data_IF_509979233754
#
_entry.id   IF_509979233754
#
_cell.length_a   1.000
_cell.length_b   1.000
_cell.length_c   1.000
_cell.angle_alpha   90.00
_cell.angle_beta   90.00
_cell.angle_gamma   90.00
#
_symmetry.space_group_name_H-M   'P 1'
#
loop_
_entity.id
_entity.type
_entity.pdbx_description
1 polymer ?
#
# COMPACT_ATOMS: atom_id res chain seq x y z
N UNK A 1 -8.38 -15.08 -13.86
CA UNK A 1 -7.38 -15.70 -12.57
C UNK A 1 -8.28 -17.02 -12.11
N UNK A 2 -9.44 -17.59 -11.65
CA UNK A 2 -9.95 -18.57 -11.27
C UNK A 2 -9.05 -19.92 -11.90
N UNK A 3 -9.64 -19.83 -13.12
CA UNK A 3 -8.90 -21.02 -14.39
C UNK A 3 -7.53 -21.32 -14.16
N UNK A 4 -6.77 -20.88 -13.71
CA UNK A 4 -5.45 -20.44 -13.67
C UNK A 4 -4.99 -21.30 -12.06
N UNK A 5 -5.38 -20.62 -11.13
CA UNK A 5 -5.62 -21.56 -10.04
C UNK A 5 -5.55 -22.93 -9.72
N UNK A 6 -6.93 -23.34 -10.55
CA UNK A 6 -7.51 -24.84 -10.95
C UNK A 6 -6.54 -25.42 -11.41
N UNK A 7 -6.56 -25.16 -12.35
CA UNK A 7 -5.15 -25.62 -13.04
C UNK A 7 -3.75 -26.35 -12.10
N UNK A 8 -3.52 -25.29 -11.89
CA UNK A 8 -2.24 -25.15 -11.08
C UNK A 8 -2.63 -26.41 -9.51
N UNK A 9 -3.28 -26.15 -9.18
CA UNK A 9 -4.09 -27.06 -8.00
C UNK A 9 -4.18 -28.18 -8.53
N UNK A 10 -5.06 -28.77 -9.61
CA UNK A 10 -5.00 -30.30 -10.18
C UNK A 10 -3.71 -30.70 -10.40
N UNK A 11 -2.60 -30.37 -11.06
CA UNK A 11 -0.96 -30.66 -11.54
C UNK A 11 -0.41 -30.92 -9.93
N UNK A 12 -0.81 -29.92 -9.12
CA UNK A 12 -0.08 -30.14 -7.90
C UNK A 12 -0.40 -30.93 -7.09
N UNK A 13 -2.01 -31.49 -7.12
CA UNK A 13 -2.17 -32.53 -6.48
C UNK A 13 -1.80 -34.11 -6.93
N UNK A 14 -1.48 -33.85 -8.06
CA UNK A 14 -0.76 -35.14 -9.11
C UNK A 14 0.32 -35.44 -8.38
N UNK A 15 1.24 -34.59 -8.73
CA UNK A 15 2.58 -34.67 -8.42
C UNK A 15 2.51 -35.28 -6.88
N UNK A 16 1.89 -34.44 -5.86
CA UNK A 16 1.64 -34.76 -4.44
C UNK A 16 0.77 -36.36 -4.18
N UNK A 17 0.45 -36.66 -4.86
CA UNK A 17 -0.26 -37.69 -4.96
C UNK A 17 0.61 -38.93 -5.19
N UNK A 18 2.18 -38.81 -6.54
CA UNK A 18 2.54 -39.66 -6.94
C UNK A 18 3.74 -39.35 -6.04
N UNK A 19 4.50 -38.47 -4.95
CA UNK A 19 5.01 -38.48 -4.04
C UNK A 19 4.44 -39.55 -2.73
N UNK A 20 3.44 -39.72 -2.66
CA UNK A 20 2.73 -40.30 -1.65
C UNK A 20 2.92 -41.71 -1.94
N UNK A 21 2.08 -42.26 -3.19
CA UNK A 21 2.17 -43.28 -3.61
C UNK A 21 3.50 -44.31 -3.95
N UNK A 22 4.23 -43.57 -4.66
CA UNK A 22 5.78 -44.12 -5.29
C UNK A 22 6.38 -44.15 -3.65
N UNK A 23 5.80 -43.81 -2.31
CA UNK A 23 7.10 -43.78 -1.30
C UNK A 23 7.79 -42.89 -1.61
N UNK A 24 7.89 -41.72 -2.16
CA UNK A 24 9.16 -40.70 -2.39
C UNK A 24 9.08 -40.01 -0.61
N UNK A 25 10.27 -40.20 -0.23
CA UNK A 25 10.66 -39.12 1.19
C UNK A 25 10.70 -37.87 0.89
N UNK A 26 10.01 -36.98 1.49
CA UNK A 26 9.71 -35.74 0.60
C UNK A 26 10.98 -34.48 1.78
N UNK A 27 11.95 -34.17 0.92
CA UNK A 27 13.09 -33.44 1.67
C UNK A 27 12.14 -31.70 2.12
N UNK A 28 13.03 -31.20 2.57
CA UNK A 28 12.33 -30.05 3.50
C UNK A 28 11.81 -28.80 1.56
N UNK A 29 12.73 -29.25 1.11
CA UNK A 29 12.60 -28.06 -0.68
C UNK A 29 11.33 -29.13 -0.76
N UNK A 30 10.85 -30.33 -1.20
CA UNK A 30 9.65 -30.66 -2.13
C UNK A 30 8.45 -30.60 -1.00
N UNK A 31 8.64 -30.50 0.55
CA UNK A 31 7.45 -30.53 1.62
C UNK A 31 7.23 -28.51 1.79
N UNK A 32 7.66 -27.65 1.15
CA UNK A 32 7.67 -26.39 1.27
C UNK A 32 7.44 -25.69 -0.31
N UNK A 33 7.63 -26.51 -1.16
CA UNK A 33 7.09 -25.95 -2.74
C UNK A 33 5.68 -26.52 -2.92
N UNK A 34 5.34 -27.99 -1.97
CA UNK A 34 3.62 -27.98 -1.93
C UNK A 34 3.41 -27.17 -0.99
N UNK A 35 3.42 -26.82 0.36
CA UNK A 35 3.05 -25.74 0.99
C UNK A 35 2.60 -24.34 0.12
N UNK A 36 3.68 -23.61 -0.66
CA UNK A 36 3.44 -23.04 -1.35
C UNK A 36 2.52 -22.90 -2.21
N UNK A 37 2.66 -24.00 -3.11
CA UNK A 37 1.34 -24.42 -4.11
C UNK A 37 -0.14 -24.37 -3.08
N UNK A 38 -0.09 -25.04 -2.44
CA UNK A 38 -1.23 -25.36 -1.81
C UNK A 38 -1.94 -23.92 -1.45
N UNK A 39 -0.76 -22.99 -0.67
CA UNK A 39 -1.59 -21.81 -0.21
C UNK A 39 -1.66 -20.79 -1.48
N UNK A 40 -0.74 -21.05 -2.97
CA UNK A 40 -1.12 -20.41 -3.68
C UNK A 40 -2.87 -20.74 -4.35
N UNK A 41 -3.00 -21.54 -4.46
CA UNK A 41 -4.29 -22.15 -5.02
C UNK A 41 -5.31 -22.22 -3.45
N UNK A 42 -5.08 -21.66 -2.67
CA UNK A 42 -6.39 -21.03 -1.51
C UNK A 42 -6.61 -22.23 -0.44
N UNK A 43 -5.95 -23.81 -0.62
CA UNK A 43 -6.14 -24.54 -0.42
C UNK A 43 -4.79 -25.22 1.42
N UNK A 44 -5.35 -23.72 1.73
CA UNK A 44 -4.58 -23.65 3.66
C UNK A 44 -4.43 -24.51 4.12
N UNK A 45 -5.70 -25.64 4.37
CA UNK A 45 -5.03 -26.63 5.36
C UNK A 45 -4.39 -27.89 4.93
N UNK A 46 -4.23 -27.94 3.47
CA UNK A 46 -3.48 -29.06 2.54
C UNK A 46 -1.84 -28.75 3.39
N UNK A 47 -1.24 -27.25 3.00
CA UNK A 47 -0.21 -26.96 3.44
C UNK A 47 -0.01 -27.32 5.09
N UNK A 48 -0.55 -26.94 6.02
CA UNK A 48 -0.81 -27.09 7.23
C UNK A 48 -0.73 -28.76 7.71
N UNK A 49 -1.07 -29.56 7.02
CA UNK A 49 -1.01 -31.00 7.39
C UNK A 49 0.60 -31.39 6.65
N UNK A 50 0.69 -30.56 5.85
CA UNK A 50 2.12 -30.90 5.13
C UNK A 50 3.16 -30.69 5.87
N UNK A 51 2.81 -29.37 6.78
CA UNK A 51 3.86 -28.97 7.86
C UNK A 51 3.75 -29.56 9.00
N UNK A 52 2.70 -29.83 9.14
CA UNK A 52 2.64 -31.10 10.41
C UNK A 52 3.79 -32.32 10.37
N UNK A 53 3.92 -32.58 9.02
CA UNK A 53 4.82 -34.10 8.83
C UNK A 53 5.82 -33.59 8.42
N UNK A 54 6.28 -32.74 8.49
CA UNK A 54 7.88 -32.33 8.35
C UNK A 54 8.59 -32.26 9.50
N UNK A 55 9.36 -33.95 9.76
CA UNK A 55 9.79 -34.21 11.30
C UNK A 55 11.33 -33.10 11.78
N UNK A 56 11.64 -32.57 11.31
CA UNK A 56 12.15 -31.10 11.24
C UNK A 56 12.35 -30.04 11.05
N UNK A 57 11.53 -28.86 11.31
CA UNK A 57 11.28 -28.01 10.75
C UNK A 57 12.40 -27.24 10.55
N UNK A 58 12.70 -26.36 9.87
CA UNK A 58 13.53 -25.47 9.54
C UNK A 58 13.13 -23.29 9.02
N UNK A 59 13.91 -23.01 9.13
CA UNK A 59 13.10 -21.10 9.38
C UNK A 59 12.83 -21.10 7.56
N UNK A 60 13.36 -21.90 6.76
CA UNK A 60 12.25 -21.59 5.68
C UNK A 60 11.09 -22.11 5.54
N UNK A 61 10.66 -23.15 6.22
CA UNK A 61 9.32 -24.25 6.08
C UNK A 61 8.39 -23.21 7.37
N UNK A 62 9.08 -22.42 8.06
CA UNK A 62 8.13 -21.59 8.95
C UNK A 62 7.70 -20.53 7.78
N UNK A 63 9.07 -19.89 7.54
CA UNK A 63 8.66 -18.32 6.67
C UNK A 63 7.80 -18.81 5.66
N UNK A 64 7.79 -20.19 5.02
CA UNK A 64 6.65 -20.83 4.09
C UNK A 64 5.15 -20.72 4.31
N UNK A 65 4.70 -21.06 5.99
CA UNK A 65 3.57 -20.83 6.84
C UNK A 65 3.24 -19.42 6.82
N UNK A 66 3.87 -19.20 7.66
CA UNK A 66 3.80 -17.51 8.00
C UNK A 66 3.75 -16.59 6.37
N UNK A 67 4.06 -16.41 5.74
CA UNK A 67 3.91 -15.54 4.36
C UNK A 67 2.79 -15.90 3.96
N UNK A 68 2.65 -17.51 3.66
CA UNK A 68 1.51 -18.35 2.60
C UNK A 68 -0.04 -17.41 3.86
N UNK A 69 -0.08 -17.39 4.79
CA UNK A 69 -0.96 -17.20 6.03
C UNK A 69 -0.92 -15.49 5.77
N UNK A 70 -0.09 -15.08 5.18
CA UNK A 70 -0.36 -13.46 5.32
C UNK A 70 -0.70 -13.26 3.83
N UNK A 71 -0.88 -14.00 2.95
CA UNK A 71 -1.18 -13.97 1.52
C UNK A 71 -2.49 -13.96 1.43
N UNK A 72 -3.14 -14.83 2.15
CA UNK A 72 -4.70 -15.74 2.02
C UNK A 72 -5.26 -14.86 2.97
N UNK A 73 -4.81 -14.04 3.96
CA UNK A 73 -5.23 -13.05 4.88
C UNK A 73 -5.66 -13.70 6.42
N UNK A 74 -5.14 -14.40 6.46
CA UNK A 74 -4.98 -15.28 7.83
C UNK A 74 -4.07 -14.49 8.77
N UNK A 75 -4.21 -13.19 9.29
CA UNK A 75 -3.02 -12.64 9.88
C UNK A 75 -2.97 -13.04 11.30
N UNK A 76 -4.33 -13.31 12.22
CA UNK A 76 -3.82 -13.97 13.29
C UNK A 76 -3.33 -15.34 13.57
N UNK A 77 -3.46 -16.02 12.25
CA UNK A 77 -2.58 -17.67 12.12
C UNK A 77 -0.85 -17.34 12.31
N UNK A 78 -1.15 -16.17 11.14
CA UNK A 78 0.41 -15.79 11.11
C UNK A 78 1.05 -15.51 12.52
N UNK A 79 0.56 -14.68 13.09
CA UNK A 79 0.82 -13.98 14.25
C UNK A 79 1.10 -15.12 15.06
N UNK A 80 0.12 -15.84 15.13
CA UNK A 80 0.32 -17.58 16.19
C UNK A 80 1.10 -17.92 16.15
N UNK A 81 1.66 -18.16 14.65
CA UNK A 81 2.75 -19.09 14.09
C UNK A 81 4.00 -18.55 14.22
N UNK A 82 3.84 -17.11 14.21
CA UNK A 82 5.33 -16.27 14.69
C UNK A 82 5.51 -16.37 16.28
N UNK A 83 4.20 -16.60 17.01
CA UNK A 83 4.76 -16.84 18.48
C UNK A 83 5.08 -18.12 18.85
N UNK A 84 4.54 -19.41 18.37
CA UNK A 84 5.08 -20.73 17.97
C UNK A 84 6.91 -21.02 17.77
N UNK A 85 6.99 -20.24 16.54
CA UNK A 85 8.28 -20.24 16.04
C UNK A 85 9.43 -19.24 17.36
N UNK A 86 9.04 -18.64 17.76
CA UNK A 86 9.69 -18.16 19.39
C UNK A 86 9.82 -18.74 20.21
N UNK A 87 9.18 -19.74 20.54
CA UNK A 87 9.34 -20.55 21.85
C UNK A 87 9.88 -21.75 21.20
N UNK A 88 10.13 -22.07 20.05
CA UNK A 88 11.06 -22.72 19.36
C UNK A 88 12.45 -22.68 19.27
N UNK A 89 13.58 -23.77 18.79
CA UNK A 89 15.13 -23.18 18.88
C UNK A 89 15.02 -22.96 17.25
N UNK A 90 14.17 -22.44 16.71
CA UNK A 90 14.22 -21.72 15.54
C UNK A 90 14.84 -20.51 15.17
N UNK A 91 15.56 -20.38 14.73
CA UNK A 91 16.22 -18.81 14.30
C UNK A 91 15.41 -18.26 13.04
N UNK A 92 14.86 -16.86 13.62
CA UNK A 92 14.31 -16.12 12.76
C UNK A 92 14.63 -15.29 11.65
N UNK A 93 15.04 -14.90 10.65
CA UNK A 93 15.80 -14.25 9.75
C UNK A 93 15.04 -13.11 9.16
N UNK A 94 15.26 -12.24 8.63
CA UNK A 94 14.62 -11.09 7.69
C UNK A 94 13.50 -11.23 6.91
N UNK A 95 13.77 -12.84 6.76
CA UNK A 95 11.89 -13.02 5.81
C UNK A 95 11.00 -13.12 6.53
N UNK A 96 11.36 -13.69 7.97
CA UNK A 96 10.50 -14.28 8.83
C UNK A 96 9.79 -12.53 9.10
N UNK A 97 10.34 -11.99 9.50
CA UNK A 97 9.87 -10.51 10.03
C UNK A 97 9.28 -9.26 9.25
N UNK A 98 9.94 -9.96 8.02
CA UNK A 98 8.81 -9.08 6.86
C UNK A 98 7.75 -9.46 6.61
N UNK A 99 7.30 -10.70 6.97
CA UNK A 99 6.07 -11.60 6.92
C UNK A 99 5.53 -11.16 7.94
N UNK A 100 5.69 -10.85 9.24
CA UNK A 100 5.23 -10.62 10.44
C UNK A 100 4.59 -9.41 10.81
N UNK A 101 6.04 -8.31 10.05
CA UNK A 101 5.31 -6.95 9.91
C UNK A 101 4.61 -6.47 8.54
N UNK A 102 4.14 -7.37 8.00
CA UNK A 102 3.29 -7.03 6.93
C UNK A 102 1.59 -7.79 7.29
N UNK A 103 1.58 -8.61 8.35
CA UNK A 103 0.78 -8.83 8.93
C UNK A 103 0.36 -8.16 10.06
N UNK A 104 1.16 -7.29 10.79
CA UNK A 104 0.81 -6.34 11.42
C UNK A 104 0.39 -5.33 10.72
N UNK A 105 0.78 -4.51 9.99
CA UNK A 105 0.95 -3.36 9.24
C UNK A 105 -0.78 -3.84 8.63
N UNK A 106 -0.99 -5.19 7.94
CA UNK A 106 -2.77 -5.26 7.82
C UNK A 106 -3.65 -5.42 8.65
N UNK A 107 -3.07 -5.47 10.16
CA UNK A 107 -4.29 -5.60 10.93
C UNK A 107 -4.05 -4.82 11.83
N UNK A 108 -3.75 -3.49 11.31
CA UNK A 108 -3.56 -2.26 11.79
C UNK A 108 -2.60 -2.57 13.46
N UNK A 109 -2.18 -3.52 14.06
CA UNK A 109 -1.43 -4.00 14.98
C UNK A 109 -0.56 -3.27 15.73
N UNK A 110 -0.36 -2.03 16.07
CA UNK A 110 0.50 -0.89 16.25
C UNK A 110 1.27 -1.88 17.76
N UNK A 111 0.50 -2.08 18.50
CA UNK A 111 1.57 -2.52 20.02
C UNK A 111 2.45 -3.58 19.74
N UNK A 112 1.57 -4.94 19.02
CA UNK A 112 2.49 -5.99 18.14
C UNK A 112 3.71 -5.17 17.14
N UNK A 113 3.34 -5.22 16.30
CA UNK A 113 4.43 -4.06 15.62
C UNK A 113 5.60 -3.36 16.66
N UNK A 114 5.65 -2.67 17.19
CA UNK A 114 6.43 -2.30 18.38
C UNK A 114 6.76 -3.72 18.77
N UNK A 115 6.06 -4.60 19.63
CA UNK A 115 7.00 -6.03 20.31
C UNK A 115 7.71 -6.19 18.88
N UNK A 116 7.52 -6.16 17.85
CA UNK A 116 8.28 -7.40 17.08
C UNK A 116 9.50 -6.34 16.56
N UNK A 117 9.04 -4.81 16.68
CA UNK A 117 10.82 -4.05 15.96
C UNK A 117 11.42 -3.87 17.42
N UNK A 118 11.25 -4.25 18.62
CA UNK A 118 12.31 -4.22 20.14
C UNK A 118 13.09 -5.83 19.48
N UNK A 119 12.42 -6.65 18.62
CA UNK A 119 12.93 -8.35 18.44
C UNK A 119 13.99 -7.98 17.31
N UNK A 120 13.45 -7.25 16.17
CA UNK A 120 14.32 -7.04 15.36
C UNK A 120 15.93 -6.55 15.76
N UNK A 121 15.59 -5.13 16.59
CA UNK A 121 16.88 -4.63 17.36
C UNK A 121 17.65 -5.17 18.35
N UNK A 122 17.08 -5.93 19.36
CA UNK A 122 17.38 -7.43 19.94
C UNK A 122 19.09 -8.23 19.30
N UNK A 123 18.19 -8.53 18.02
CA UNK A 123 19.10 -9.84 17.28
C UNK A 123 19.96 -8.92 15.68
N UNK A 124 19.65 -7.70 16.28
CA UNK A 124 20.77 -7.03 15.44
C UNK A 124 20.29 -6.84 13.78
N UNK A 125 19.12 -7.37 13.60
CA UNK A 125 18.15 -7.40 11.59
C UNK A 125 18.14 -5.54 11.82
N UNK A 126 18.28 -4.68 13.16
CA UNK A 126 17.79 -3.28 12.55
C UNK A 126 18.60 -2.58 11.47
N UNK A 127 19.37 -3.34 10.78
CA UNK A 127 20.83 -3.07 9.97
C UNK A 127 20.12 -3.06 8.01
N UNK A 128 19.39 -4.50 8.38
CA UNK A 128 18.83 -5.35 6.98
C UNK A 128 17.58 -4.14 6.08
N UNK A 129 18.10 -3.90 4.62
CA UNK A 129 17.20 -2.97 4.06
C UNK A 129 15.91 -3.05 3.86
N UNK A 130 15.64 -4.84 3.88
CA UNK A 130 13.83 -4.81 3.02
C UNK A 130 13.49 -4.79 5.21
N UNK A 131 13.76 -5.28 6.12
CA UNK A 131 13.60 -5.36 7.49
C UNK A 131 12.85 -3.77 7.84
N UNK A 132 13.95 -2.84 7.48
CA UNK A 132 13.55 -1.53 7.57
C UNK A 132 12.36 -0.51 7.26
N UNK A 133 12.41 -1.19 5.58
CA UNK A 133 11.54 -0.71 4.55
C UNK A 133 10.19 -0.83 5.13
N UNK A 134 10.22 -2.76 5.80
CA UNK A 134 9.13 -3.06 6.38
C UNK A 134 8.44 -2.55 7.71
N UNK A 135 9.54 -2.06 8.48
CA UNK A 135 9.13 -1.02 9.60
C UNK A 135 8.56 -0.13 9.30
N UNK A 136 8.90 0.45 8.33
CA UNK A 136 8.32 1.74 7.83
C UNK A 136 6.79 1.62 7.74
N UNK A 137 6.88 1.34 6.66
CA UNK A 137 5.78 0.57 6.55
C UNK A 137 4.33 -0.11 7.17
N UNK A 138 4.93 -0.82 8.11
CA UNK A 138 4.14 -1.55 9.31
C UNK A 138 3.93 0.37 10.33
N UNK A 139 4.69 1.05 10.86
CA UNK A 139 4.28 2.44 11.27
C UNK A 139 3.71 3.36 10.64
N UNK A 140 3.80 3.10 9.16
CA UNK A 140 2.69 4.11 8.52
C UNK A 140 1.33 3.76 8.61
N UNK A 141 0.78 2.43 8.20
CA UNK A 141 -0.22 1.60 7.98
C UNK A 141 -1.08 1.61 9.20
N UNK A 142 -0.33 2.02 10.49
CA UNK A 142 -0.48 1.66 11.95
C UNK A 142 -1.06 3.05 12.35
N UNK A 143 -0.74 4.03 11.71
CA UNK A 143 -1.24 5.57 11.90
C UNK A 143 0.30 6.00 12.64
N UNK A 144 1.50 5.27 13.18
CA UNK A 144 1.93 5.79 14.24
C UNK A 144 3.36 6.56 13.52
N UNK A 145 3.05 7.97 13.02
CA UNK A 145 3.98 8.35 12.27
C UNK A 145 5.35 9.45 12.96
N UNK A 146 5.24 9.10 14.10
CA UNK A 146 6.27 9.76 14.64
C UNK A 146 7.17 8.15 14.87
N UNK A 147 7.06 7.45 15.29
CA UNK A 147 7.65 5.78 14.63
C UNK A 147 8.25 5.61 13.41
N UNK A 148 7.24 6.03 12.35
CA UNK A 148 7.79 5.78 10.96
C UNK A 148 8.86 6.93 10.67
N UNK A 149 8.58 8.22 10.89
CA UNK A 149 10.19 9.16 10.58
C UNK A 149 10.83 8.99 11.78
N UNK A 150 11.14 8.15 12.43
CA UNK A 150 11.80 7.57 13.57
C UNK A 150 12.60 6.88 12.53
N UNK A 151 12.31 5.88 12.24
CA UNK A 151 12.48 4.47 11.24
C UNK A 151 13.55 5.01 10.15
N UNK A 152 12.69 6.30 9.65
CA UNK A 152 13.04 6.22 8.44
C UNK A 152 14.26 7.40 8.15
N UNK A 153 14.71 8.19 9.67
CA UNK A 153 15.71 8.87 10.07
C UNK A 153 17.29 8.20 10.19
N UNK A 154 16.90 6.69 9.86
CA UNK A 154 18.08 5.89 10.59
C UNK A 154 18.50 5.17 9.01
N UNK A 155 17.92 5.76 8.40
CA UNK A 155 18.30 5.02 6.81
C UNK A 155 19.82 6.03 6.47
N UNK A 156 19.72 7.38 6.47
CA UNK A 156 20.74 8.60 6.22
C UNK A 156 22.23 7.92 7.36
N UNK A 157 22.21 7.59 8.32
CA UNK A 157 23.14 7.47 9.17
C UNK A 157 24.27 6.68 8.83
N UNK A 158 25.44 7.06 9.25
CA UNK A 158 26.40 6.71 8.87
C UNK A 158 27.28 5.18 8.47
N UNK A 159 26.62 4.33 9.01
CA UNK A 159 27.11 3.01 8.67
C UNK A 159 27.07 2.06 8.29
N UNK A 160 25.57 2.35 7.63
CA UNK A 160 24.55 1.02 6.81
C UNK A 160 24.45 1.11 5.58
N UNK A 161 24.47 2.23 4.85
CA UNK A 161 24.74 2.82 3.24
C UNK A 161 23.17 2.49 2.73
N UNK A 162 22.37 2.34 3.46
CA UNK A 162 20.94 1.86 3.33
C UNK A 162 20.41 3.28 2.83
N UNK A 163 20.18 3.59 1.51
CA UNK A 163 19.65 4.47 1.41
C UNK A 163 18.18 4.60 0.79
N UNK A 164 17.45 5.57 1.35
CA UNK A 164 16.00 5.95 1.24
C UNK A 164 15.36 5.48 -0.18
N UNK A 165 15.09 4.38 -0.94
CA UNK A 165 14.19 4.19 -2.05
C UNK A 165 12.87 4.82 -2.43
N UNK A 166 12.34 4.36 -3.61
CA UNK A 166 11.01 5.03 -3.91
C UNK A 166 10.02 4.09 -2.95
N UNK A 167 10.01 2.95 -2.41
CA UNK A 167 8.97 2.48 -1.71
C UNK A 167 9.10 3.44 0.23
N UNK A 168 10.44 3.43 0.42
CA UNK A 168 10.59 4.00 1.62
C UNK A 168 9.71 5.68 1.42
N UNK A 169 10.33 6.25 0.69
CA UNK A 169 9.50 7.28 0.45
C UNK A 169 7.52 7.50 0.00
N UNK A 170 7.10 6.55 -0.73
CA UNK A 170 5.92 5.72 -0.99
C UNK A 170 5.28 5.79 0.90
N UNK A 171 6.24 5.08 1.71
CA UNK A 171 5.44 4.83 2.96
C UNK A 171 5.46 5.69 3.76
N UNK A 172 6.41 6.80 3.79
CA UNK A 172 6.58 8.34 4.43
C UNK A 172 5.25 9.25 3.56
N UNK A 173 5.22 9.42 2.70
CA UNK A 173 4.41 9.94 1.90
C UNK A 173 2.47 9.63 2.40
N UNK A 174 2.08 8.54 2.18
CA UNK A 174 0.95 7.41 2.95
C UNK A 174 0.74 8.14 4.26
N UNK A 175 1.61 8.08 5.19
CA UNK A 175 1.99 8.30 6.96
C UNK A 175 1.60 10.04 6.74
N UNK A 176 2.56 10.49 5.76
CA UNK A 176 1.81 12.28 5.75
C UNK A 176 0.43 12.51 5.47
N UNK A 177 0.09 11.48 4.72
CA UNK A 177 -1.26 11.45 4.10
C UNK A 177 -2.15 11.61 5.01
N UNK A 178 -2.14 10.09 5.88
CA UNK A 178 -3.17 9.70 6.62
C UNK A 178 -3.29 10.63 8.09
N UNK A 179 -2.18 10.93 8.17
CA UNK A 179 -2.09 12.23 9.21
C UNK A 179 -2.49 13.70 9.60
N UNK A 180 -2.62 13.99 8.12
CA UNK A 180 -2.88 15.45 7.70
C UNK A 180 -1.39 16.50 7.93
N UNK A 181 -0.19 15.24 8.01
CA UNK A 181 0.50 16.21 8.02
C UNK A 181 1.21 17.25 6.58
N UNK A 182 0.56 18.02 6.02
CA UNK A 182 1.35 18.98 5.04
C UNK A 182 2.48 19.20 4.36
N UNK A 183 2.68 20.24 5.32
CA UNK A 183 4.54 19.99 5.59
C UNK A 183 5.22 19.32 5.53
N UNK A 184 5.06 18.25 6.09
CA UNK A 184 6.48 17.03 6.24
C UNK A 184 5.93 16.53 4.98
N UNK A 185 4.45 16.18 4.83
CA UNK A 185 4.56 15.70 3.10
C UNK A 185 4.98 16.31 2.17
N UNK A 186 4.94 17.61 1.48
CA UNK A 186 5.53 18.03 0.60
C UNK A 186 7.67 17.93 0.96
N UNK A 187 7.25 18.36 2.22
CA UNK A 187 9.05 18.44 2.66
C UNK A 187 9.74 17.17 1.90
N UNK A 188 9.00 16.09 2.27
CA UNK A 188 9.50 14.37 1.93
C UNK A 188 9.43 14.07 0.67
N UNK A 189 8.32 14.66 -0.40
CA UNK A 189 8.26 14.92 -1.79
C UNK A 189 9.37 15.17 -2.28
N UNK A 190 9.82 16.56 -2.04
CA UNK A 190 10.63 17.39 -2.84
C UNK A 190 12.05 16.71 -2.61
N UNK A 191 12.03 16.43 -1.31
CA UNK A 191 13.52 15.57 -0.92
C UNK A 191 13.72 14.29 -1.53
N UNK A 192 12.58 14.12 -2.12
CA UNK A 192 13.27 12.39 -2.81
C UNK A 192 13.36 12.63 -4.33
N UNK A 193 12.94 13.87 -4.53
CA UNK A 193 13.53 14.38 -5.84
C UNK A 193 14.46 15.05 -6.35
N UNK A 194 14.59 16.03 -5.24
CA UNK A 194 15.99 16.82 -5.57
C UNK A 194 17.40 16.54 -4.64
N UNK A 195 16.84 15.77 -3.48
CA UNK A 195 18.16 15.24 -2.72
C UNK A 195 18.85 13.56 -2.90
N UNK A 196 17.18 12.71 -3.42
CA UNK A 196 17.86 11.68 -4.11
C UNK A 196 17.45 11.49 -5.36
N UNK A 197 17.30 12.00 -5.87
CA UNK A 197 16.84 11.83 -7.54
C UNK A 197 15.97 11.05 -7.80
N UNK A 198 14.88 10.43 -6.96
CA UNK A 198 14.19 9.60 -7.55
C UNK A 198 12.83 10.31 -7.62
N UNK A 199 12.53 9.79 -9.19
CA UNK A 199 11.28 10.36 -9.71
C UNK A 199 10.17 9.72 -9.19
N UNK A 200 9.20 10.79 -9.00
CA UNK A 200 8.17 10.80 -8.26
C UNK A 200 7.41 9.79 -9.52
N UNK A 201 6.54 8.93 -8.80
CA UNK A 201 5.37 7.97 -9.54
C UNK A 201 3.87 8.00 -9.03
N UNK A 202 2.66 8.22 -10.07
CA UNK A 202 1.35 8.05 -9.92
C UNK A 202 0.99 7.64 -8.66
N UNK A 203 1.78 6.61 -7.47
CA UNK A 203 1.20 6.29 -6.01
C UNK A 203 1.70 7.72 -5.32
N UNK A 204 3.11 8.26 -5.54
CA UNK A 204 3.18 9.44 -4.50
C UNK A 204 2.64 10.48 -5.19
N UNK A 205 2.27 10.94 -6.06
CA UNK A 205 0.89 12.12 -6.46
C UNK A 205 -0.29 11.69 -5.99
N UNK A 206 -0.71 10.26 -5.57
CA UNK A 206 -1.82 9.94 -5.06
C UNK A 206 -1.98 10.33 -3.76
N UNK A 207 -0.33 9.99 -3.22
CA UNK A 207 -0.36 10.16 -1.65
C UNK A 207 -0.60 12.07 -1.52
N UNK A 208 0.27 12.39 -2.50
CA UNK A 208 -0.15 14.55 -2.36
C UNK A 208 -1.25 14.98 -2.49
N UNK A 209 -1.82 14.52 -3.79
CA UNK A 209 -3.10 15.05 -4.10
C UNK A 209 -4.01 14.75 -2.95
N UNK A 210 -4.09 13.52 -2.16
CA UNK A 210 -5.12 13.43 -1.28
C UNK A 210 -4.88 13.85 -0.15
N UNK A 211 -3.85 14.10 0.01
CA UNK A 211 -2.96 15.01 1.51
C UNK A 211 -3.48 16.39 1.26
N UNK A 212 -3.39 17.49 0.17
CA UNK A 212 -3.47 18.59 0.03
C UNK A 212 -5.15 18.94 -0.09
N UNK A 213 -5.94 17.69 -1.10
CA UNK A 213 -6.89 18.01 -1.07
C UNK A 213 -7.68 17.48 0.07
N UNK A 214 -7.62 17.18 1.12
CA UNK A 214 -8.22 17.07 2.44
C UNK A 214 -7.65 18.14 3.03
N UNK A 215 -6.76 18.91 2.77
CA UNK A 215 -6.06 20.14 3.60
C UNK A 215 -6.76 21.37 2.57
N UNK A 216 -7.71 21.10 1.94
CA UNK A 216 -7.89 22.18 1.16
C UNK A 216 -6.75 22.60 0.60
N UNK A 217 -5.73 22.66 0.06
CA UNK A 217 -4.61 22.97 -0.39
C UNK A 217 -4.95 22.63 -2.19
N UNK A 218 -6.38 23.34 -2.22
CA UNK A 218 -6.63 22.57 -3.85
C UNK A 218 -5.81 23.11 -5.40
N UNK A 219 -5.78 24.31 -5.22
CA UNK A 219 -5.08 24.68 -6.37
C UNK A 219 -3.25 24.25 -6.27
N UNK A 220 -2.47 23.84 -5.42
CA UNK A 220 -1.32 23.64 -5.05
C UNK A 220 -1.61 22.42 -5.77
N UNK A 221 -2.03 21.57 -5.27
CA UNK A 221 -2.50 20.23 -5.43
C UNK A 221 -3.08 20.21 -7.08
N UNK A 222 -3.24 20.71 -7.87
CA UNK A 222 -3.37 21.41 -8.88
C UNK A 222 -2.20 21.47 -9.63
N UNK A 223 -1.35 22.41 -9.52
CA UNK A 223 -0.15 22.79 -10.04
C UNK A 223 0.64 21.98 -9.89
N UNK A 224 1.02 21.05 -9.22
CA UNK A 224 1.75 19.55 -9.03
C UNK A 224 1.41 19.33 -10.00
N UNK A 225 0.38 18.53 -10.40
CA UNK A 225 -0.25 17.26 -11.00
C UNK A 225 0.00 18.54 -12.50
N UNK A 226 -0.59 19.69 -12.86
CA UNK A 226 0.08 19.71 -14.26
C UNK A 226 1.04 20.33 -14.35
N UNK A 227 2.65 20.75 -13.23
CA UNK A 227 4.02 20.43 -13.79
C UNK A 227 4.46 19.00 -14.15
N UNK A 228 4.22 18.12 -14.09
CA UNK A 228 3.99 17.01 -14.74
C UNK A 228 3.43 16.50 -15.86
N UNK A 229 4.30 16.07 -17.00
CA UNK A 229 3.21 15.79 -18.55
C UNK A 229 2.70 14.27 -17.87
N UNK A 230 3.39 13.44 -17.55
CA UNK A 230 2.49 12.03 -17.66
C UNK A 230 1.90 11.80 -16.53
N UNK A 231 1.62 12.68 -15.48
CA UNK A 231 0.11 12.34 -14.73
C UNK A 231 -0.71 13.96 -14.70
N UNK A 232 -0.42 14.68 -15.56
CA UNK A 232 -1.26 16.19 -15.48
C UNK A 232 -2.63 16.03 -16.07
N UNK A 233 -3.00 14.65 -16.24
CA UNK A 233 -4.41 14.45 -17.24
C UNK A 233 -4.62 12.91 -16.80
N UNK A 234 -4.18 12.31 -15.44
CA UNK A 234 -4.82 11.23 -14.87
C UNK A 234 -5.96 11.20 -14.42
N UNK A 235 -7.02 10.56 -14.80
CA UNK A 235 -8.32 10.53 -14.56
C UNK A 235 -8.60 10.27 -12.74
N UNK A 236 -7.77 9.40 -12.26
CA UNK A 236 -7.85 9.02 -10.73
C UNK A 236 -7.47 9.98 -10.01
N UNK A 237 -6.14 10.56 -10.10
CA UNK A 237 -5.92 11.56 -9.44
C UNK A 237 -7.18 12.99 -9.65
N UNK A 238 -7.23 13.23 -10.90
CA UNK A 238 -8.26 14.16 -10.86
C UNK A 238 -9.82 14.16 -10.45
N UNK A 239 -10.05 12.72 -10.53
CA UNK A 239 -10.90 12.52 -9.46
C UNK A 239 -10.99 12.75 -8.02
N UNK A 240 -9.87 12.61 -7.56
CA UNK A 240 -9.17 12.44 -6.02
C UNK A 240 -9.82 14.11 -6.13
N UNK A 241 -8.87 14.67 -7.09
CA UNK A 241 -9.01 16.35 -6.26
C UNK A 241 -10.13 17.10 -6.99
N UNK A 242 -10.92 16.43 -7.40
CA UNK A 242 -12.40 16.91 -7.77
C UNK A 242 -13.44 16.38 -6.51
N UNK A 243 -12.86 15.70 -6.27
CA UNK A 243 -14.22 15.11 -4.99
C UNK A 243 -13.65 15.85 -3.69
N UNK A 244 -11.87 16.88 -3.53
CA UNK A 244 -12.23 17.79 -2.52
C UNK A 244 -12.26 18.97 -3.29
N UNK A 245 -12.63 19.32 -4.49
CA UNK A 245 -13.18 20.56 -4.75
C UNK A 245 -14.78 20.44 -4.20
N UNK A 246 -15.49 19.25 -4.52
CA UNK A 246 -16.36 19.35 -3.74
C UNK A 246 -16.72 19.37 -2.09
N UNK A 247 -16.04 18.66 -1.84
CA UNK A 247 -16.21 18.82 0.05
C UNK A 247 -15.49 20.44 0.35
N UNK A 248 -14.53 21.20 0.11
CA UNK A 248 -14.50 22.63 0.18
C UNK A 248 -14.98 23.15 -0.64
N UNK A 249 -15.81 23.05 -1.45
CA UNK A 249 -16.93 24.36 -2.25
C UNK A 249 -16.23 24.83 -2.94
N UNK A 250 -14.46 24.60 -3.31
CA UNK A 250 -13.49 25.05 -4.53
C UNK A 250 -15.01 25.13 -6.35
N UNK A 251 -15.87 25.99 -6.05
CA UNK A 251 -16.34 25.96 -7.56
C UNK A 251 -15.41 26.24 -8.70
N UNK A 252 -14.41 27.09 -8.82
CA UNK A 252 -13.78 27.64 -10.02
C UNK A 252 -12.73 25.81 -10.44
N UNK A 253 -11.91 25.69 -9.53
CA UNK A 253 -11.28 24.76 -9.68
C UNK A 253 -12.25 22.97 -10.28
N UNK A 254 -12.73 23.57 -9.06
CA UNK A 254 -13.72 22.20 -9.75
C UNK A 254 -14.77 21.82 -10.74
N UNK A 255 -15.10 23.19 -11.47
CA UNK A 255 -15.36 23.08 -13.08
C UNK A 255 -14.15 22.69 -13.97
N UNK A 256 -13.86 23.34 -13.77
CA UNK A 256 -12.16 23.30 -14.42
C UNK A 256 -11.85 21.70 -14.56
N UNK A 257 -11.58 20.85 -13.44
CA UNK A 257 -11.60 19.51 -13.62
C UNK A 257 -12.13 18.82 -14.23
N UNK A 258 -13.60 18.87 -13.62
CA UNK A 258 -14.83 18.46 -14.38
C UNK A 258 -14.85 18.52 -15.82
N UNK A 259 -14.58 19.56 -16.64
CA UNK A 259 -14.24 19.42 -17.71
C UNK A 259 -13.27 18.68 -18.12
N UNK A 260 -12.60 18.48 -17.72
CA UNK A 260 -11.41 17.69 -18.01
C UNK A 260 -11.90 16.17 -18.03
N UNK A 261 -12.15 15.86 -17.31
CA UNK A 261 -12.70 14.19 -16.90
C UNK A 261 -13.66 14.25 -17.95
N UNK A 262 -14.42 14.89 -18.59
CA UNK A 262 -15.84 14.23 -19.48
C UNK A 262 -14.87 14.51 -20.65
N UNK A 263 -14.00 14.65 -21.02
CA UNK A 263 -13.23 14.76 -22.40
C UNK A 263 -12.45 13.60 -22.57
N UNK A 264 -12.59 13.23 -21.12
CA UNK A 264 -11.47 11.85 -21.50
C UNK A 264 -12.50 11.01 -21.37
N UNK A 265 -13.20 10.44 -20.90
CA UNK A 265 -14.09 9.56 -20.47
C UNK A 265 -15.82 9.97 -20.95
N UNK A 266 -16.19 10.09 -22.18
CA UNK A 266 -17.35 10.09 -22.98
C UNK A 266 -18.25 9.14 -22.11
N UNK A 267 -17.95 7.78 -21.90
CA UNK A 267 -18.80 6.51 -22.14
C UNK A 267 -18.65 5.46 -20.98
N UNK A 268 -17.45 5.73 -19.56
CA UNK A 268 -18.01 4.62 -18.24
C UNK A 268 -18.89 5.17 -17.45
N UNK A 269 -19.97 4.91 -17.75
CA UNK A 269 -21.53 5.61 -17.16
C UNK A 269 -21.85 5.03 -15.89
N UNK A 270 -21.11 4.01 -15.67
CA UNK A 270 -22.13 2.45 -14.54
C UNK A 270 -21.53 3.11 -13.60
N UNK A 271 -20.82 3.66 -12.60
CA UNK A 271 -20.53 3.93 -11.47
C UNK A 271 -19.73 5.26 -10.81
N UNK A 272 -18.65 5.80 -11.37
CA UNK A 272 -17.51 6.49 -11.00
C UNK A 272 -18.27 7.60 -11.72
N UNK A 273 -18.77 7.61 -13.15
CA UNK A 273 -19.55 9.26 -13.66
C UNK A 273 -20.52 9.06 -12.91
N UNK A 274 -21.24 8.42 -12.36
CA UNK A 274 -22.23 8.82 -11.45
C UNK A 274 -22.16 9.76 -10.82
N UNK A 275 -21.63 9.26 -9.76
CA UNK A 275 -20.58 9.92 -8.68
C UNK A 275 -20.49 11.34 -8.92
N UNK A 276 -19.15 11.34 -10.26
CA UNK A 276 -18.64 12.96 -10.65
C UNK A 276 -19.90 13.13 -11.01
N UNK A 277 -20.82 13.17 -11.69
CA UNK A 277 -21.93 13.54 -12.77
C UNK A 277 -23.17 14.24 -11.82
N UNK A 278 -23.35 13.88 -10.94
CA UNK A 278 -24.10 14.26 -9.78
C UNK A 278 -23.34 15.63 -9.11
N UNK A 279 -21.88 15.82 -8.78
CA UNK A 279 -21.60 16.50 -8.88
C UNK A 279 -21.28 18.06 -9.67
N UNK A 280 -21.17 17.89 -10.51
CA UNK A 280 -20.88 17.95 -12.13
C UNK A 280 -22.21 18.89 -12.29
N UNK A 281 -22.91 17.93 -12.38
CA UNK A 281 -24.74 18.66 -12.45
C UNK A 281 -25.11 19.95 -11.23
N UNK A 282 -24.29 19.66 -10.29
CA UNK A 282 -24.32 20.99 -9.20
C UNK A 282 -23.44 22.19 -9.59
N UNK A 283 -22.23 21.68 -9.86
CA UNK A 283 -21.05 22.59 -10.63
C UNK A 283 -21.80 23.38 -11.98
N UNK A 284 -21.37 23.21 -12.78
CA UNK A 284 -22.37 23.51 -13.85
C UNK A 284 -23.90 24.07 -13.89
N UNK A 285 -24.90 24.00 -13.11
CA UNK A 285 -26.03 24.89 -12.36
C UNK A 285 -25.37 25.85 -11.46
N UNK A 286 -24.77 25.62 -10.66
CA UNK A 286 -24.07 26.81 -10.02
C UNK A 286 -23.57 27.99 -10.85
N UNK A 287 -22.91 27.74 -11.76
CA UNK A 287 -22.02 28.45 -12.90
C UNK A 287 -23.03 29.25 -13.60
N UNK A 288 -23.96 28.47 -13.80
CA UNK A 288 -24.82 29.12 -14.70
C UNK A 288 -25.61 30.30 -13.96
N UNK A 289 -26.07 29.43 -12.57
CA UNK A 289 -26.75 30.75 -11.70
C UNK A 289 -25.77 31.80 -11.27
N UNK A 290 -24.58 31.67 -11.23
CA UNK A 290 -23.18 32.72 -10.97
C UNK A 290 -23.66 33.69 -12.22
N UNK A 291 -23.31 33.24 -12.86
CA UNK A 291 -23.50 34.08 -14.56
C UNK A 291 -24.36 34.61 -14.56
N UNK A 292 -26.36 34.33 -14.31
CA UNK A 292 -27.37 34.96 -14.46
C UNK A 292 -27.43 36.58 -13.24
N UNK A 293 -26.30 36.01 -11.85
CA UNK A 293 -26.43 37.28 -11.06
C UNK A 293 -25.89 37.91 -11.60
N UNK A 294 -23.98 37.89 -12.20
CA UNK A 294 -23.54 38.71 -12.85
C UNK A 294 -24.12 39.75 -13.78
N UNK A 295 -24.60 38.95 -14.68
CA UNK A 295 -25.43 39.55 -15.91
C UNK A 295 -26.55 40.50 -15.79
N UNK A 296 -27.11 40.43 -14.55
CA UNK A 296 -28.26 41.45 -13.78
C UNK A 296 -27.69 42.24 -13.21
N UNK A 297 -26.46 42.20 -12.48
CA UNK A 297 -25.82 43.45 -11.73
C UNK A 297 -25.46 44.18 -12.67
N UNK A 298 -24.62 43.73 -13.95
CA UNK A 298 -24.06 44.67 -15.08
C UNK A 298 -24.69 45.57 -15.74
N UNK A 299 -26.30 44.94 -15.70
CA UNK A 299 -27.59 45.79 -16.26
C UNK A 299 -28.33 46.28 -15.75
N UNK A 300 -27.79 47.20 -14.80
CA UNK A 300 -28.13 48.18 -13.50
C UNK A 300 -27.27 49.66 -13.56
N UNK A 301 -25.96 49.20 -14.04
CA UNK A 301 -25.45 50.35 -14.29
C UNK A 301 -25.25 51.41 -16.00
N UNK A 302 -25.59 50.82 -16.67
CA UNK A 302 -25.86 51.49 -18.31
C UNK A 302 -26.91 52.81 -18.77
#
# INVERSE_FOLDING_TARGET
MACSRSVQLLEGKFVHGYIIRNRIQPDIFINSSLMDLYFKCGKVESAENIFKLIPKTTPFSWNVMISGYVTEGKLFEALNLFSEIRQSSVEQDAITFASVLAACSQLAALEKGREVHNLIVEINLGNNEVVMGDLLEMYAKCGAVGEAFGVFKYFPERDLNVKPDRVTFLAILSACSHAGLVDDGLYHFNEMINVHGIAARFEHYSCLTALLGRAGRLHEAYEILQRNPEIRDDVQLLSTLFSACCLHRNLDLGVEIAEKLIDKDPDDSSQTAKRNHKGIRNFSRVKRNLHFTYDEEAGIFS
#
